data_IF_851123887592
#
_entry.id   IF_851123887592
#
_cell.length_a   1.000
_cell.length_b   1.000
_cell.length_c   1.000
_cell.angle_alpha   90.00
_cell.angle_beta   90.00
_cell.angle_gamma   90.00
#
_symmetry.space_group_name_H-M   'P 1'
#
loop_
_entity.id
_entity.type
_entity.pdbx_description
1 polymer ?
#
# COMPACT_ATOMS: atom_id res chain seq x y z
N UNK A 1 21.09 -20.57 23.93
CA UNK A 1 20.41 -19.33 24.21
C UNK A 1 20.47 -18.39 22.79
N UNK A 2 19.52 -18.16 22.17
CA UNK A 2 19.44 -17.87 20.75
C UNK A 2 19.71 -16.33 20.94
N UNK A 3 20.75 -15.48 20.36
CA UNK A 3 20.73 -14.45 20.73
C UNK A 3 20.36 -13.80 19.12
N UNK A 4 18.93 -13.21 19.31
CA UNK A 4 18.31 -12.43 18.62
C UNK A 4 19.14 -11.13 18.48
N UNK A 5 20.37 -11.03 17.46
CA UNK A 5 20.74 -9.60 17.03
C UNK A 5 19.86 -8.48 16.44
N UNK A 6 19.46 -7.71 17.58
CA UNK A 6 18.73 -6.67 17.34
C UNK A 6 19.32 -6.06 16.33
N UNK A 7 18.46 -6.28 15.02
CA UNK A 7 18.56 -5.23 14.07
C UNK A 7 18.12 -3.72 14.37
N UNK A 8 18.45 -3.26 13.90
CA UNK A 8 18.10 -1.86 14.16
C UNK A 8 16.78 -1.06 13.27
N UNK A 9 15.51 -0.86 13.84
CA UNK A 9 14.78 -0.31 13.69
C UNK A 9 14.51 0.18 11.80
N UNK A 10 15.46 0.77 11.49
CA UNK A 10 15.86 1.91 10.93
C UNK A 10 16.11 1.15 9.38
N UNK A 11 16.59 -0.27 9.41
CA UNK A 11 17.04 -1.16 8.34
C UNK A 11 16.03 -1.96 7.81
N UNK A 12 15.20 -2.66 8.97
CA UNK A 12 14.02 -3.32 8.70
C UNK A 12 13.42 -2.26 8.08
N UNK A 13 12.74 -1.02 7.97
CA UNK A 13 12.01 -0.14 7.40
C UNK A 13 12.37 0.37 5.92
N UNK A 14 13.67 0.15 5.75
CA UNK A 14 14.61 0.82 4.41
C UNK A 14 14.10 -1.11 3.60
N UNK A 15 14.30 -2.35 4.45
CA UNK A 15 14.20 -3.49 3.51
C UNK A 15 12.27 -3.43 3.01
N UNK A 16 11.86 -3.14 3.97
CA UNK A 16 10.52 -2.80 2.94
C UNK A 16 10.10 -1.98 2.15
N UNK A 17 10.40 -1.25 2.05
CA UNK A 17 10.36 0.04 1.14
C UNK A 17 11.05 0.16 0.13
N UNK A 18 12.24 -0.55 -0.06
CA UNK A 18 13.35 -0.88 -0.54
C UNK A 18 13.29 -2.31 -1.76
N UNK A 19 12.09 -3.14 -0.67
CA UNK A 19 11.58 -4.38 -1.24
C UNK A 19 11.04 -4.04 -2.55
N UNK A 20 11.12 -5.51 -3.68
CA UNK A 20 10.44 -5.07 -5.04
C UNK A 20 9.22 -5.74 -5.05
N UNK A 21 9.25 -6.22 -3.71
CA UNK A 21 7.33 -6.69 -2.95
C UNK A 21 6.31 -5.80 -3.43
N UNK A 22 5.08 -5.97 -3.72
CA UNK A 22 3.80 -5.15 -3.76
C UNK A 22 3.61 -4.94 -1.94
N UNK A 23 3.43 -3.70 -1.64
CA UNK A 23 2.72 -3.07 -0.70
C UNK A 23 1.25 -2.89 -0.73
N UNK A 24 0.53 -3.49 -0.04
CA UNK A 24 -0.76 -3.56 0.59
C UNK A 24 -1.57 -2.08 1.69
N UNK A 25 -2.88 -1.69 1.49
CA UNK A 25 -2.71 -0.80 1.92
C UNK A 25 -3.95 -1.52 3.09
N UNK A 26 -3.55 -1.55 4.65
CA UNK A 26 -4.24 -2.66 5.58
C UNK A 26 -5.12 -1.48 6.03
N UNK A 27 -4.61 -0.30 6.62
CA UNK A 27 -5.15 0.95 7.57
C UNK A 27 -4.89 2.04 6.83
N UNK A 28 -5.65 3.08 7.19
CA UNK A 28 -5.41 4.80 6.57
C UNK A 28 -6.73 5.58 7.24
N UNK A 29 -6.15 6.44 8.12
CA UNK A 29 -6.85 7.96 8.35
C UNK A 29 -7.82 8.41 7.32
N UNK A 30 -9.44 8.07 8.24
CA UNK A 30 -10.69 9.00 7.24
C UNK A 30 -9.94 10.76 6.93
N UNK A 31 -9.44 11.72 7.14
CA UNK A 31 -8.97 12.59 6.94
C UNK A 31 -7.84 12.58 5.79
N UNK A 32 -7.87 11.46 5.27
CA UNK A 32 -6.80 11.47 4.36
C UNK A 32 -7.29 12.28 2.95
N UNK A 33 -6.94 12.58 2.01
CA UNK A 33 -6.87 13.15 0.45
C UNK A 33 -7.53 12.07 -0.11
N UNK A 34 -7.90 10.59 -0.15
CA UNK A 34 -8.58 9.62 -0.20
C UNK A 34 -9.99 9.74 0.32
N UNK A 35 -10.61 11.02 0.14
CA UNK A 35 -12.04 11.05 -0.20
C UNK A 35 -12.55 10.13 -1.63
N UNK A 36 -11.77 9.45 -1.96
CA UNK A 36 -11.67 8.28 -3.08
C UNK A 36 -12.51 7.33 -2.68
N UNK A 37 -13.54 6.58 -3.12
CA UNK A 37 -13.58 5.07 -3.06
C UNK A 37 -12.88 3.87 -3.74
N UNK A 38 -11.48 3.73 -2.82
CA UNK A 38 -10.42 2.57 -2.72
C UNK A 38 -11.03 1.71 -2.45
N UNK A 39 -11.63 0.72 -3.48
CA UNK A 39 -12.08 -0.62 -2.83
C UNK A 39 -10.49 -1.19 -2.32
N UNK A 40 -9.55 -0.44 -2.49
CA UNK A 40 -8.60 -1.29 -2.31
C UNK A 40 -7.15 -0.27 -2.69
N UNK A 41 -6.01 -0.05 -1.99
CA UNK A 41 -4.71 0.06 -2.36
C UNK A 41 -3.37 -0.49 -2.49
N UNK A 42 -3.07 -0.65 -3.53
CA UNK A 42 -1.55 -1.24 -3.85
C UNK A 42 -0.28 -0.26 -3.76
N UNK A 43 0.88 -0.27 -3.28
CA UNK A 43 2.02 0.36 -3.94
C UNK A 43 2.94 -1.09 -4.56
N UNK A 44 3.53 -0.46 -5.67
CA UNK A 44 4.02 -1.01 -6.58
C UNK A 44 5.81 -0.50 -6.46
N UNK A 45 6.83 -0.93 -6.29
CA UNK A 45 8.14 -0.58 -6.54
C UNK A 45 8.54 -0.11 -7.56
N UNK A 46 9.48 1.03 -7.79
CA UNK A 46 9.41 1.50 -9.07
C UNK A 46 11.14 1.47 -9.16
N UNK A 47 12.42 2.04 -8.12
CA UNK A 47 13.36 2.53 -8.05
C UNK A 47 13.64 3.05 -6.33
N UNK A 48 15.11 2.48 -6.13
CA UNK A 48 15.49 3.31 -5.44
C UNK A 48 15.98 4.66 -6.10
N UNK A 49 16.22 5.62 -4.48
CA UNK A 49 16.97 6.61 -4.06
C UNK A 49 17.69 6.61 -2.72
N UNK A 50 18.74 8.19 -2.45
CA UNK A 50 19.56 7.91 -1.84
C UNK A 50 18.46 8.26 -0.39
N UNK A 51 18.63 7.27 0.61
CA UNK A 51 17.60 7.21 1.42
C UNK A 51 16.41 6.86 1.67
N UNK A 52 15.63 6.59 0.38
CA UNK A 52 14.29 6.70 0.01
C UNK A 52 14.21 5.34 -0.93
N UNK A 53 12.74 5.12 -1.36
CA UNK A 53 12.24 4.48 -2.83
C UNK A 53 10.85 5.16 -3.83
N UNK A 54 10.93 5.24 -4.76
CA UNK A 54 9.89 5.27 -5.25
C UNK A 54 9.23 4.08 -5.80
N UNK A 55 8.34 4.65 -5.61
CA UNK A 55 6.76 3.59 -5.39
C UNK A 55 5.84 3.99 -5.90
N UNK A 56 5.03 3.59 -7.22
CA UNK A 56 3.37 3.73 -7.38
C UNK A 56 2.62 3.76 -6.08
N UNK A 57 1.37 4.54 -6.20
CA UNK A 57 0.14 3.58 -5.45
C UNK A 57 -1.12 3.62 -7.05
N UNK A 58 -1.54 2.67 -6.44
CA UNK A 58 -2.26 2.48 -7.24
C UNK A 58 -3.46 1.87 -6.20
N UNK A 59 -4.92 2.99 -6.84
CA UNK A 59 -6.24 2.83 -6.39
C UNK A 59 -7.29 2.45 -7.15
N UNK A 60 -7.80 1.47 -6.36
CA UNK A 60 -8.93 0.97 -7.87
C UNK A 60 -10.19 0.94 -7.23
N UNK A 61 -10.80 0.79 -8.24
CA UNK A 61 -12.74 1.84 -7.60
C UNK A 61 -13.29 0.75 -8.35
N UNK A 62 -14.31 0.53 -7.80
CA UNK A 62 -15.53 -0.38 -8.68
C UNK A 62 -16.80 0.42 -8.94
N UNK A 63 -17.22 0.31 -10.15
CA UNK A 63 -18.63 1.26 -10.51
C UNK A 63 -19.24 0.06 -11.18
N UNK A 64 -20.49 0.37 -10.96
CA UNK A 64 -21.51 -0.34 -11.88
C UNK A 64 -22.09 0.74 -12.45
N UNK A 65 -22.13 -0.01 -14.33
CA UNK A 65 -22.41 0.63 -15.33
C UNK A 65 -24.06 0.65 -15.16
N UNK A 66 -25.10 1.32 -16.29
CA UNK A 66 -25.73 1.19 -16.42
C UNK A 66 -26.61 -0.16 -17.03
N UNK A 67 -25.17 -0.82 -17.78
CA UNK A 67 -25.59 -2.26 -18.46
C UNK A 67 -26.19 -3.22 -17.02
N UNK A 68 -25.58 -2.98 -15.08
CA UNK A 68 -25.76 -3.60 -14.24
C UNK A 68 -24.47 -3.98 -13.78
N UNK A 69 -23.54 -4.07 -15.45
CA UNK A 69 -22.02 -4.82 -15.54
C UNK A 69 -20.80 -3.87 -14.06
N UNK A 70 -20.37 -4.95 -13.32
CA UNK A 70 -19.51 -3.87 -12.71
C UNK A 70 -18.28 -3.79 -12.83
N UNK A 71 -17.44 -2.76 -12.95
CA UNK A 71 -16.26 -2.49 -13.56
C UNK A 71 -15.27 -2.04 -12.75
N UNK A 72 -14.11 -2.46 -12.54
CA UNK A 72 -13.28 -1.86 -11.59
C UNK A 72 -11.66 -0.92 -12.53
N UNK A 73 -11.85 0.01 -12.26
CA UNK A 73 -10.75 0.78 -12.80
C UNK A 73 -9.75 1.26 -11.69
N UNK A 74 -8.46 1.14 -12.07
CA UNK A 74 -7.17 1.76 -11.45
C UNK A 74 -6.79 2.89 -11.59
N UNK A 75 -6.65 3.70 -11.12
CA UNK A 75 -5.47 4.99 -11.15
C UNK A 75 -4.46 4.53 -9.92
N UNK A 76 -3.58 5.48 -10.67
CA UNK A 76 -1.78 5.40 -10.18
C UNK A 76 -1.47 6.69 -10.04
N UNK A 77 -0.95 6.77 -9.17
CA UNK A 77 -0.23 7.99 -8.69
C UNK A 77 1.03 7.70 -8.39
N UNK A 78 1.94 8.23 -8.25
CA UNK A 78 3.84 8.29 -8.24
C UNK A 78 4.17 9.24 -6.77
N UNK A 79 4.10 8.30 -5.76
CA UNK A 79 4.49 8.95 -4.33
C UNK A 79 5.66 9.11 -3.95
N UNK A 80 6.62 9.43 -3.14
CA UNK A 80 7.91 9.54 -2.23
C UNK A 80 7.25 8.87 -0.70
N UNK A 81 7.95 7.95 -0.49
CA UNK A 81 8.05 7.32 0.94
C UNK A 81 8.71 7.96 1.79
N UNK A 82 8.29 8.10 2.81
CA UNK A 82 9.26 8.37 3.93
C UNK A 82 9.17 7.57 5.05
N UNK A 83 10.18 6.93 5.38
CA UNK A 83 10.13 6.57 7.07
C UNK A 83 10.28 6.83 8.45
N UNK A 84 9.26 6.81 8.80
CA UNK A 84 9.43 7.37 10.74
C UNK A 84 9.44 6.20 11.65
N UNK A 85 10.41 6.27 12.17
CA UNK A 85 10.16 5.00 13.43
C UNK A 85 9.93 5.48 14.90
N UNK A 86 8.51 5.51 15.19
CA UNK A 86 7.61 5.96 16.13
C UNK A 86 7.67 4.95 17.03
N UNK A 87 8.32 4.93 18.40
CA UNK A 87 8.40 3.99 19.57
C UNK A 87 8.60 2.54 19.27
N UNK A 88 9.76 2.25 18.22
CA UNK A 88 10.04 1.10 17.66
C UNK A 88 9.04 0.22 16.82
N UNK A 89 7.84 0.97 16.56
CA UNK A 89 7.40 0.69 15.34
C UNK A 89 7.70 1.43 13.83
N UNK A 90 7.66 1.18 12.67
CA UNK A 90 7.53 1.38 11.51
C UNK A 90 6.42 1.66 11.33
N UNK A 91 6.32 3.41 11.10
CA UNK A 91 5.46 3.64 10.29
C UNK A 91 6.01 4.29 8.91
N UNK A 92 5.03 4.07 8.27
CA UNK A 92 5.32 4.51 6.62
C UNK A 92 4.19 5.68 6.84
N UNK A 93 5.21 6.69 7.04
CA UNK A 93 4.22 8.02 6.46
C UNK A 93 4.40 8.82 4.94
N UNK A 94 3.54 8.58 4.35
CA UNK A 94 2.91 9.71 3.16
C UNK A 94 3.17 10.84 3.25
N UNK A 95 4.12 11.63 2.81
CA UNK A 95 3.55 12.81 2.59
C UNK A 95 2.84 13.53 1.13
N UNK A 96 2.05 13.66 1.66
CA UNK A 96 1.27 14.48 0.19
C UNK A 96 2.03 15.76 -0.09
N UNK A 97 2.80 15.73 -1.39
CA UNK A 97 3.66 17.12 -1.91
C UNK A 97 2.24 18.37 -1.88
N UNK A 98 1.20 17.87 -1.98
CA UNK A 98 0.22 19.12 -2.45
C UNK A 98 -0.17 19.80 -1.08
N UNK A 99 -0.08 19.13 0.73
CA UNK A 99 -0.47 20.13 1.29
C UNK A 99 0.43 19.78 2.45
N UNK A 100 1.43 19.01 2.47
CA UNK A 100 2.62 18.82 3.69
C UNK A 100 2.01 17.93 4.70
N UNK A 101 0.63 18.13 4.78
CA UNK A 101 0.28 16.68 6.00
C UNK A 101 0.46 15.88 6.03
N UNK A 102 1.22 14.99 6.39
CA UNK A 102 1.58 13.41 6.71
C UNK A 102 0.14 12.58 6.66
N UNK A 103 -0.01 11.71 6.24
CA UNK A 103 -0.90 10.71 6.12
C UNK A 103 -0.91 9.21 7.02
N UNK A 104 -1.59 8.75 8.30
CA UNK A 104 -1.22 7.63 8.92
C UNK A 104 -1.60 6.94 7.67
N UNK A 105 -1.17 5.63 7.55
CA UNK A 105 -0.89 4.64 6.71
C UNK A 105 -0.46 3.20 6.92
N UNK A 106 -0.97 2.45 7.27
CA UNK A 106 -0.79 1.23 7.23
C UNK A 106 -0.64 0.33 6.52
N UNK A 107 0.86 0.03 5.86
CA UNK A 107 1.16 -1.07 4.76
C UNK A 107 1.74 -2.62 5.28
N UNK A 108 1.46 -3.69 4.25
CA UNK A 108 2.08 -4.83 4.33
C UNK A 108 1.99 -5.53 3.71
N UNK A 109 2.77 -6.63 3.34
CA UNK A 109 2.84 -7.20 2.58
C UNK A 109 1.85 -8.28 2.02
N UNK A 110 2.18 -8.57 0.84
CA UNK A 110 0.76 -9.39 0.00
C UNK A 110 1.08 -10.93 0.87
N UNK A 111 2.12 -11.42 0.87
CA UNK A 111 3.10 -12.72 0.98
C UNK A 111 3.13 -13.47 2.42
N UNK A 112 2.60 -12.65 3.43
CA UNK A 112 2.45 -13.12 4.98
C UNK A 112 1.22 -13.73 5.03
N UNK A 113 1.27 -14.89 5.42
CA UNK A 113 -0.39 -15.82 5.71
C UNK A 113 -0.65 -15.37 6.90
N UNK A 114 -0.49 -14.81 7.73
CA UNK A 114 -0.81 -14.24 9.27
C UNK A 114 -0.52 -13.19 9.32
N UNK A 115 -1.34 -11.98 9.06
CA UNK A 115 -1.02 -11.01 9.38
C UNK A 115 -1.50 -10.57 10.64
N UNK A 116 -0.62 -11.44 11.85
CA UNK A 116 -0.75 -10.79 13.57
C UNK A 116 -0.27 -9.61 14.06
N UNK A 117 -1.15 -8.52 13.48
CA UNK A 117 -0.32 -7.23 13.23
C UNK A 117 -1.16 -6.46 14.90
N UNK A 118 -2.41 -7.05 14.94
CA UNK A 118 -2.53 -6.39 16.41
C UNK A 118 -1.93 -5.61 16.89
N UNK A 119 -0.35 -5.48 16.99
CA UNK A 119 0.48 -4.90 18.01
C UNK A 119 0.66 -3.38 16.66
N UNK A 120 0.92 -4.04 15.87
CA UNK A 120 0.74 -2.42 14.52
C UNK A 120 -0.52 -1.93 14.27
N UNK A 121 -1.69 -2.54 14.64
CA UNK A 121 -3.38 -1.74 14.25
C UNK A 121 -3.01 -1.03 15.86
N UNK A 122 -2.90 -1.68 17.41
CA UNK A 122 -3.17 -0.68 18.30
C UNK A 122 -1.87 0.04 18.24
N UNK A 123 -0.91 0.12 17.56
CA UNK A 123 -0.29 1.71 17.45
C UNK A 123 -0.54 2.12 17.11
N UNK A 124 -0.96 1.96 15.57
CA UNK A 124 -1.62 3.27 14.58
C UNK A 124 -3.01 3.96 15.33
N UNK A 125 -3.99 2.81 15.74
CA UNK A 125 -4.82 3.69 16.42
C UNK A 125 -4.89 4.35 17.71
N UNK A 126 -3.52 4.24 18.46
CA UNK A 126 -2.53 5.06 19.62
C UNK A 126 -2.63 6.45 18.94
N UNK A 127 -1.34 6.41 17.98
CA UNK A 127 -0.58 7.14 17.35
C UNK A 127 -1.46 7.89 16.27
N UNK A 128 -2.49 8.00 15.84
CA UNK A 128 -3.14 8.50 15.27
C UNK A 128 -4.33 9.13 14.93
N UNK A 129 -5.10 9.67 13.90
CA UNK A 129 -6.88 9.93 14.16
C UNK A 129 -7.27 8.92 14.60
N UNK A 130 -8.32 8.59 15.21
CA UNK A 130 -9.23 7.75 15.71
C UNK A 130 -10.06 7.02 14.62
N UNK A 131 -10.47 7.64 13.76
CA UNK A 131 -11.43 6.80 12.27
C UNK A 131 -10.08 6.53 11.04
N UNK A 132 -10.00 5.15 11.54
CA UNK A 132 -9.25 4.40 10.75
C UNK A 132 -9.91 3.21 9.89
N UNK A 133 -10.14 3.41 8.52
CA UNK A 133 -10.72 2.41 7.53
C UNK A 133 -9.86 1.13 7.82
N UNK A 134 -10.33 0.44 7.36
CA UNK A 134 -9.67 -1.35 7.05
C UNK A 134 -9.95 -1.63 5.63
N UNK A 135 -8.97 -1.76 4.77
CA UNK A 135 -8.77 -1.55 3.28
C UNK A 135 -8.41 -2.97 2.68
N UNK A 136 -7.63 -3.73 3.75
CA UNK A 136 -7.27 -5.33 3.25
C UNK A 136 -8.49 -6.14 2.81
N UNK A 137 -9.59 -6.12 3.40
CA UNK A 137 -10.89 -7.01 3.52
C UNK A 137 -10.93 -7.02 1.73
N UNK A 138 -10.77 -6.14 0.82
CA UNK A 138 -11.48 -5.44 -0.26
C UNK A 138 -10.12 -6.43 -1.22
N UNK A 139 -8.63 -7.09 -1.07
CA UNK A 139 -7.61 -6.98 -1.90
C UNK A 139 -7.87 -7.85 -2.97
N UNK A 140 -8.81 -9.02 -3.06
CA UNK A 140 -8.78 -9.92 -4.12
C UNK A 140 -9.41 -9.12 -5.36
N UNK A 141 -10.17 -8.74 -5.15
CA UNK A 141 -10.83 -7.87 -6.80
C UNK A 141 -10.22 -7.58 -7.60
N UNK A 142 -8.63 -6.85 -6.80
CA UNK A 142 -7.57 -6.05 -7.23
C UNK A 142 -6.42 -6.63 -7.52
N UNK A 143 -6.31 -7.91 -6.83
CA UNK A 143 -5.37 -9.06 -7.39
C UNK A 143 -6.19 -9.16 -8.92
N UNK A 144 -7.32 -9.93 -8.88
CA UNK A 144 -7.98 -10.53 -9.76
C UNK A 144 -7.88 -9.37 -11.33
N UNK A 145 -8.08 -8.09 -10.60
CA UNK A 145 -8.14 -6.50 -12.06
C UNK A 145 -6.39 -7.10 -12.36
N UNK A 146 -5.55 -6.83 -11.61
CA UNK A 146 -4.02 -6.75 -12.43
C UNK A 146 -3.57 -8.13 -13.30
N UNK A 147 -3.93 -9.38 -13.08
CA UNK A 147 -3.79 -10.29 -13.24
C UNK A 147 -4.59 -10.70 -14.58
N UNK A 148 -5.97 -10.25 -14.96
CA UNK A 148 -6.47 -9.95 -16.04
C UNK A 148 -5.69 -8.71 -17.29
N UNK A 149 -5.24 -8.03 -16.11
CA UNK A 149 -4.74 -7.02 -17.19
C UNK A 149 -3.87 -7.22 -17.83
N UNK A 150 -2.58 -7.41 -16.89
CA UNK A 150 -1.54 -8.77 -17.51
C UNK A 150 -1.54 -9.96 -18.62
N UNK A 151 -2.94 -10.92 -18.48
CA UNK A 151 -2.80 -11.43 -19.53
C UNK A 151 -3.87 -10.74 -20.99
N UNK A 152 -4.26 -9.87 -20.41
CA UNK A 152 -4.77 -9.24 -21.90
C UNK A 152 -3.71 -8.44 -22.41
N UNK A 153 -2.44 -7.91 -21.82
CA UNK A 153 -1.25 -7.52 -22.24
C UNK A 153 -0.10 -7.93 -22.61
N UNK A 154 -0.34 -9.05 -22.67
CA UNK A 154 0.05 -10.52 -23.28
C UNK A 154 -0.08 -10.92 -24.34
N UNK A 155 -1.59 -11.37 -24.32
CA UNK A 155 -2.30 -11.82 -25.36
C UNK A 155 -1.97 -10.55 -26.86
N UNK A 156 -2.43 -9.43 -26.63
CA UNK A 156 -2.05 -8.00 -27.58
C UNK A 156 -0.49 -8.58 -27.72
N UNK A 157 0.50 -8.35 -27.33
CA UNK A 157 2.24 -8.22 -28.05
C UNK A 157 1.96 -9.72 -28.67
N UNK A 158 1.47 -10.77 -28.27
CA UNK A 158 1.30 -12.18 -28.59
C UNK A 158 1.22 -11.68 -30.13
N UNK A 159 0.24 -11.09 -30.60
CA UNK A 159 -0.59 -10.85 -32.05
C UNK A 159 -0.01 -9.53 -32.54
N UNK A 160 1.68 -9.41 -32.38
CA UNK A 160 2.15 -8.30 -32.85
C UNK A 160 3.64 -8.67 -33.64
N UNK A 161 3.69 -10.00 -32.79
CA UNK A 161 4.83 -10.85 -33.29
C UNK A 161 4.95 -11.66 -33.94
#
# INVERSE_FOLDING_TARGET
MNAYNHVPLGELSKKVLQSNDDLFLLKVSSETWIDSYCLCMKSTFEANVINSSIRTIDCYSSYTVSAGANIILKRSDRIEFYVKEIKGAIVIELVSVTNGKPYCMLWGLHNEKSKNEQGCFRTIERDCVPDLFRVWDYSEPCLKHDDLSRQAHQAIAEQEA
#
